data_IF_395985547968
#
_entry.id   IF_395985547968
#
_cell.length_a   1.000
_cell.length_b   1.000
_cell.length_c   1.000
_cell.angle_alpha   90.00
_cell.angle_beta   90.00
_cell.angle_gamma   90.00
#
_symmetry.space_group_name_H-M   'P 1'
#
loop_
_entity.id
_entity.type
_entity.pdbx_description
1 polymer ?
#
# COMPACT_ATOMS: atom_id res chain seq x y z
N UNK A 1 11.31 5.51 -5.69
CA UNK A 1 10.78 6.41 -4.74
C UNK A 1 9.56 5.94 -3.85
N UNK A 2 8.63 5.77 -4.18
CA UNK A 2 7.21 5.10 -3.34
C UNK A 2 7.83 3.69 -3.09
N UNK A 3 7.77 3.01 -4.22
CA UNK A 3 8.35 1.08 -4.06
C UNK A 3 9.97 0.85 -3.64
N UNK A 4 10.95 2.23 -3.45
CA UNK A 4 12.36 1.95 -2.62
C UNK A 4 11.22 1.88 -0.94
N UNK A 5 10.75 3.09 -1.08
CA UNK A 5 10.13 3.44 0.51
C UNK A 5 9.59 2.60 0.97
N UNK A 6 8.38 1.85 0.72
CA UNK A 6 8.03 0.72 0.46
C UNK A 6 8.59 -0.74 1.12
N UNK A 7 9.39 -0.67 0.07
CA UNK A 7 10.59 -1.34 1.01
C UNK A 7 11.44 -1.83 1.42
N UNK A 8 11.88 -0.09 2.00
CA UNK A 8 12.59 -0.09 3.10
C UNK A 8 11.66 -0.12 4.37
N UNK A 9 10.62 0.25 4.54
CA UNK A 9 9.74 -0.15 5.64
C UNK A 9 9.48 -1.43 5.17
N UNK A 10 9.52 -2.42 4.78
CA UNK A 10 8.49 -3.45 4.51
C UNK A 10 9.74 -4.49 5.42
N UNK A 11 11.17 -3.86 4.76
CA UNK A 11 12.35 -4.68 6.31
C UNK A 11 12.36 -4.52 7.10
N UNK A 12 11.98 -2.91 7.45
CA UNK A 12 11.94 -2.81 8.99
C UNK A 12 10.70 -3.63 9.79
N UNK A 13 9.52 -3.28 8.83
CA UNK A 13 7.93 -4.20 9.71
C UNK A 13 8.60 -5.68 10.02
N UNK A 14 9.22 -6.31 8.69
CA UNK A 14 9.01 -7.65 8.72
C UNK A 14 10.43 -8.41 8.76
N UNK A 15 11.63 -7.75 8.47
CA UNK A 15 12.66 -8.20 8.69
C UNK A 15 13.06 -9.16 8.01
N UNK A 16 13.58 -10.27 8.19
CA UNK A 16 14.27 -11.37 7.19
C UNK A 16 12.77 -12.22 6.62
N UNK A 17 11.39 -11.75 7.18
CA UNK A 17 10.51 -12.37 6.51
C UNK A 17 9.62 -11.30 5.18
N UNK A 18 10.45 -10.44 5.64
CA UNK A 18 10.40 -9.32 4.16
C UNK A 18 10.81 -9.79 2.53
N UNK A 19 9.98 -9.96 1.98
CA UNK A 19 10.06 -9.95 0.32
C UNK A 19 10.33 -8.61 -0.11
N UNK A 20 11.28 -8.26 -0.99
CA UNK A 20 11.41 -7.16 -1.69
C UNK A 20 10.04 -6.96 -2.55
N UNK A 21 9.32 -6.03 -3.04
CA UNK A 21 8.32 -6.09 -4.21
C UNK A 21 8.90 -5.18 -5.00
N UNK A 22 8.27 -5.72 -6.36
CA UNK A 22 8.35 -4.80 -7.31
C UNK A 22 7.67 -4.15 -7.98
N UNK A 23 7.46 -3.28 -9.14
CA UNK A 23 6.52 -2.07 -9.98
C UNK A 23 5.61 -3.16 -9.98
N UNK A 24 5.66 -4.63 -10.35
CA UNK A 24 4.22 -4.75 -11.08
C UNK A 24 3.61 -5.37 -9.33
N UNK A 25 3.97 -5.70 -8.45
CA UNK A 25 2.76 -5.92 -7.34
C UNK A 25 2.44 -4.73 -6.61
N UNK A 26 3.49 -3.39 -6.72
CA UNK A 26 2.93 -2.11 -6.39
C UNK A 26 1.69 -1.43 -7.39
N UNK A 27 1.89 -2.14 -8.90
CA UNK A 27 0.47 -1.66 -9.55
C UNK A 27 -0.10 -2.16 -9.29
N UNK A 28 -0.48 -3.15 -9.07
CA UNK A 28 -1.89 -4.53 -8.60
C UNK A 28 -2.50 -3.77 -7.35
N UNK A 29 -1.58 -3.38 -6.41
CA UNK A 29 -2.02 -3.00 -5.11
C UNK A 29 -2.93 -1.72 -5.37
N UNK A 30 -2.74 -0.93 -6.73
CA UNK A 30 -3.08 0.59 -6.97
C UNK A 30 -4.31 -0.11 -7.67
N UNK A 31 -4.31 -0.61 -8.40
CA UNK A 31 -5.32 -1.35 -9.46
C UNK A 31 -6.34 -1.78 -8.73
N UNK A 32 -6.17 -2.52 -7.10
CA UNK A 32 -7.29 -3.22 -6.80
C UNK A 32 -8.45 -1.70 -5.65
N UNK A 33 -7.28 -0.54 -5.58
CA UNK A 33 -8.15 0.29 -5.16
C UNK A 33 -9.33 1.21 -6.47
N UNK A 34 -8.37 1.71 -7.47
CA UNK A 34 -9.13 1.78 -8.69
C UNK A 34 -10.26 0.88 -8.60
N UNK A 35 -10.25 -0.13 -8.57
CA UNK A 35 -11.64 -1.54 -8.91
C UNK A 35 -12.47 -1.20 -7.75
N UNK A 36 -12.10 -0.83 -6.83
CA UNK A 36 -13.03 -0.38 -5.54
C UNK A 36 -14.08 0.65 -5.37
N UNK A 37 -13.05 1.66 -6.27
CA UNK A 37 -13.91 2.84 -6.28
C UNK A 37 -14.91 2.46 -7.70
N UNK A 38 -14.65 1.54 -8.76
CA UNK A 38 -15.97 1.22 -9.84
C UNK A 38 -16.91 0.38 -9.15
N UNK A 39 -16.25 -0.17 -7.83
CA UNK A 39 -17.67 -0.83 -7.74
C UNK A 39 -18.65 -0.33 -6.34
N UNK A 40 -18.17 1.23 -6.22
CA UNK A 40 -18.92 2.34 -5.09
C UNK A 40 -18.62 1.56 -3.88
N UNK A 41 -17.39 0.39 -3.48
CA UNK A 41 -17.55 0.01 -2.47
C UNK A 41 -17.26 0.40 -1.49
N UNK A 42 -17.12 2.01 -1.02
CA UNK A 42 -16.70 2.49 -0.07
C UNK A 42 -17.58 2.21 1.53
N UNK A 43 -16.95 1.82 2.39
CA UNK A 43 -17.28 1.57 3.67
C UNK A 43 -17.17 -0.12 3.67
N UNK A 44 -17.01 -0.54 2.70
CA UNK A 44 -17.23 -1.99 2.62
C UNK A 44 -15.40 -2.51 3.28
N UNK A 45 -15.63 -3.83 3.86
CA UNK A 45 -15.09 -4.31 4.18
C UNK A 45 -14.22 -5.66 3.70
N UNK A 46 -12.72 -5.10 3.90
CA UNK A 46 -11.56 -5.77 3.01
C UNK A 46 -11.92 -7.75 3.28
N UNK A 47 -12.34 -7.98 4.35
CA UNK A 47 -13.02 -9.17 4.36
C UNK A 47 -14.12 -9.37 3.50
N UNK A 48 -15.35 -8.40 3.31
CA UNK A 48 -16.41 -9.17 2.72
C UNK A 48 -16.04 -8.48 1.33
N UNK A 49 -14.92 -7.84 0.53
CA UNK A 49 -14.65 -7.55 -0.97
C UNK A 49 -13.93 -8.96 -1.26
N UNK A 50 -13.05 -9.74 -0.42
CA UNK A 50 -12.12 -10.27 -0.96
C UNK A 50 -12.78 -11.83 -0.45
N UNK A 51 -13.90 -12.13 0.16
CA UNK A 51 -14.79 -12.87 0.82
C UNK A 51 -14.79 -14.24 -0.61
N UNK A 52 -15.00 -15.73 -1.01
CA UNK A 52 -15.24 -16.54 -1.78
C UNK A 52 -16.57 -16.26 -2.07
N UNK A 53 -17.57 -16.31 -1.82
CA UNK A 53 -19.02 -16.58 -2.59
C UNK A 53 -19.64 -15.57 -2.66
N UNK A 54 -19.05 -14.41 -1.88
CA UNK A 54 -20.43 -12.71 -1.97
C UNK A 54 -18.84 -11.66 -2.39
N UNK A 55 -17.86 -11.71 -2.35
CA UNK A 55 -16.87 -10.91 -2.56
C UNK A 55 -16.62 -10.91 -4.15
N UNK A 56 -15.22 -9.93 -4.66
CA UNK A 56 -15.09 -9.75 -5.63
C UNK A 56 -14.00 -10.23 -6.65
N UNK A 57 -13.95 -11.66 -7.08
CA UNK A 57 -13.65 -12.89 -7.64
C UNK A 57 -12.10 -11.62 -8.30
N UNK A 58 -12.08 -10.29 -9.25
CA UNK A 58 -11.22 -9.84 -9.25
C UNK A 58 -10.11 -9.54 -8.68
N UNK A 59 -10.53 -9.05 -7.21
CA UNK A 59 -9.41 -8.68 -6.30
C UNK A 59 -8.49 -9.84 -5.46
N UNK A 60 -9.29 -10.68 -5.68
CA UNK A 60 -8.54 -12.06 -5.26
C UNK A 60 -8.00 -12.13 -6.24
N UNK A 61 -8.12 -12.14 -7.31
CA UNK A 61 -7.31 -12.58 -8.84
C UNK A 61 -6.23 -11.54 -8.84
N UNK A 62 -6.04 -10.56 -8.61
CA UNK A 62 -5.12 -9.15 -8.75
C UNK A 62 -4.16 -9.61 -7.38
N UNK A 63 -4.87 -9.89 -6.60
CA UNK A 63 -3.77 -10.06 -4.85
C UNK A 63 -4.49 -10.57 -4.25
N UNK A 64 -3.95 -11.76 -3.27
CA UNK A 64 -4.36 -11.91 -1.89
C UNK A 64 -4.68 -11.42 -0.97
N UNK A 65 -5.94 -11.47 -0.55
CA UNK A 65 -6.25 -10.29 0.92
C UNK A 65 -4.82 -10.29 1.83
N UNK A 66 -3.88 -11.50 2.44
CA UNK A 66 -2.59 -11.53 2.82
C UNK A 66 -1.85 -10.27 2.35
N UNK A 67 -1.67 -10.64 1.40
CA UNK A 67 -0.66 -9.17 0.71
C UNK A 67 -1.32 -8.10 0.29
N UNK A 68 -2.34 -7.62 0.20
CA UNK A 68 -3.06 -6.67 0.16
C UNK A 68 -3.26 -5.91 1.51
N UNK A 69 -3.01 -6.86 2.55
CA UNK A 69 -3.07 -6.33 3.80
C UNK A 69 -1.17 -5.93 4.59
N UNK A 70 -0.85 -6.57 3.58
CA UNK A 70 0.73 -6.64 4.25
C UNK A 70 1.08 -5.01 3.39
N UNK A 71 0.76 -4.81 2.03
CA UNK A 71 1.19 -3.83 1.31
C UNK A 71 0.59 -2.22 2.10
N UNK A 72 -0.67 -2.09 2.49
CA UNK A 72 -1.49 -1.34 3.25
C UNK A 72 -0.79 -1.04 4.43
N UNK A 73 0.03 -1.95 5.19
CA UNK A 73 0.74 -1.74 6.74
C UNK A 73 2.03 -0.65 6.27
N UNK A 74 3.06 -1.23 5.00
CA UNK A 74 3.93 -0.67 4.85
C UNK A 74 4.12 0.18 3.76
N UNK A 75 3.47 0.17 2.84
CA UNK A 75 3.37 1.23 2.25
C UNK A 75 3.62 2.61 2.53
N UNK A 76 4.74 3.42 1.91
CA UNK A 76 5.26 4.62 2.33
C UNK A 76 5.11 5.70 0.75
N UNK A 77 5.62 7.01 1.36
CA UNK A 77 5.67 7.84 0.46
C UNK A 77 7.22 8.34 0.54
N UNK A 78 7.79 8.53 1.56
CA UNK A 78 8.97 9.07 2.57
C UNK A 78 9.94 7.97 2.95
N UNK A 79 10.98 8.33 3.04
CA UNK A 79 11.70 7.47 4.26
C UNK A 79 11.03 8.37 5.80
N UNK A 80 10.68 7.09 6.22
CA UNK A 80 10.26 7.05 7.82
C UNK A 80 10.96 7.65 8.76
N UNK A 81 12.24 7.36 8.57
CA UNK A 81 13.53 7.41 9.29
C UNK A 81 13.70 8.78 9.84
N UNK A 82 13.96 9.29 8.34
CA UNK A 82 14.29 11.35 8.30
C UNK A 82 12.47 11.99 8.29
N UNK A 83 11.79 11.68 8.41
CA UNK A 83 10.21 11.80 9.16
C UNK A 83 10.55 13.19 10.18
N UNK A 84 10.29 12.17 10.92
CA UNK A 84 10.51 13.69 12.24
C UNK A 84 11.03 14.46 12.08
N UNK A 85 11.89 14.81 11.56
CA UNK A 85 13.22 15.84 11.49
C UNK A 85 12.64 16.50 10.42
N UNK A 86 11.79 16.03 8.99
CA UNK A 86 11.24 16.60 8.25
C UNK A 86 10.56 17.65 8.09
N UNK A 87 9.59 17.00 9.60
CA UNK A 87 8.20 17.36 9.89
C UNK A 87 7.96 19.21 11.01
N UNK A 88 9.19 19.05 11.34
CA UNK A 88 9.47 20.37 12.27
C UNK A 88 9.10 21.39 11.07
N UNK A 89 9.48 21.20 10.30
CA UNK A 89 9.74 22.23 8.54
C UNK A 89 8.61 22.23 7.98
N UNK A 90 8.13 20.59 7.62
CA UNK A 90 7.39 20.61 6.83
C UNK A 90 6.08 20.05 7.05
N UNK A 91 5.35 20.17 7.67
CA UNK A 91 4.04 19.59 7.98
C UNK A 91 3.33 17.96 6.68
N UNK A 92 3.57 18.21 5.65
CA UNK A 92 3.39 17.46 4.61
C UNK A 92 4.43 16.83 4.38
N UNK A 93 5.94 16.88 4.88
CA UNK A 93 6.79 15.82 4.67
C UNK A 93 6.79 14.14 4.57
N UNK A 94 5.61 13.44 4.61
CA UNK A 94 5.01 12.27 4.66
C UNK A 94 4.91 12.02 3.00
N UNK A 95 4.23 12.86 2.33
CA UNK A 95 3.87 12.94 1.12
C UNK A 95 4.18 13.43 0.27
N UNK A 96 5.17 15.03 0.69
CA UNK A 96 5.86 16.19 -0.23
C UNK A 96 6.23 15.88 -1.74
N UNK A 97 6.93 14.50 -1.40
CA UNK A 97 7.78 13.95 -2.81
C UNK A 97 6.82 13.36 -3.59
N UNK A 98 5.45 13.05 -3.54
CA UNK A 98 4.61 12.85 -4.62
C UNK A 98 3.93 14.13 -4.82
N UNK A 99 3.25 15.10 -3.63
CA UNK A 99 2.81 16.10 -4.16
C UNK A 99 3.42 16.88 -5.09
N UNK A 100 4.90 17.24 -4.66
CA UNK A 100 5.22 18.23 -6.03
C UNK A 100 5.31 17.72 -6.92
N UNK A 101 5.23 16.87 -7.37
CA UNK A 101 4.75 15.73 -8.86
C UNK A 101 3.98 15.78 -9.70
#
# INVERSE_FOLDING_TARGET
MILDMTNLEGGRVFGNEWSVIGKLELKAYFRIHRLVGVYRSKGETTKSLWDSETGRTILRAVMPLKNFKILSRVLRFDDRQTRNQRRQKDKLAPIREVWDK
#
